data_IF_905700871660
#
_entry.id   IF_905700871660
#
_cell.length_a   1.000
_cell.length_b   1.000
_cell.length_c   1.000
_cell.angle_alpha   90.00
_cell.angle_beta   90.00
_cell.angle_gamma   90.00
#
_symmetry.space_group_name_H-M   'P 1'
#
loop_
_entity.id
_entity.type
_entity.pdbx_description
1 polymer ?
#
# COMPACT_ATOMS: atom_id res chain seq x y z
N UNK A 1 17.97 -1.73 17.17
CA UNK A 1 16.83 -2.47 16.34
C UNK A 1 16.37 -1.41 15.15
N UNK A 2 15.89 -2.35 14.74
CA UNK A 2 15.21 -2.08 13.03
C UNK A 2 13.81 -1.12 13.31
N UNK A 3 13.96 0.22 12.82
CA UNK A 3 12.90 1.25 12.09
C UNK A 3 11.87 0.65 11.41
N UNK A 4 10.89 1.25 11.48
CA UNK A 4 10.12 1.05 10.29
C UNK A 4 8.82 2.67 10.34
N UNK A 5 8.32 2.31 8.59
CA UNK A 5 7.25 3.20 8.28
C UNK A 5 6.43 2.90 8.00
N UNK A 6 5.19 2.86 8.22
CA UNK A 6 4.07 2.29 7.80
C UNK A 6 3.05 3.71 7.65
N UNK A 7 2.88 3.42 6.09
CA UNK A 7 1.52 4.18 5.21
C UNK A 7 0.74 3.64 4.28
N UNK A 8 -0.70 4.28 4.77
CA UNK A 8 -1.92 3.87 3.41
C UNK A 8 -2.57 3.04 4.95
N UNK A 9 -4.00 3.03 4.44
CA UNK A 9 -4.46 2.90 3.09
C UNK A 9 -5.00 4.30 2.38
N UNK A 10 -4.62 4.62 1.40
CA UNK A 10 -4.63 6.45 0.96
C UNK A 10 -6.61 5.81 0.87
N UNK A 11 -7.64 6.54 1.54
CA UNK A 11 -9.30 7.01 1.31
C UNK A 11 -9.41 8.04 0.49
N UNK A 12 -10.25 7.39 -0.39
CA UNK A 12 -10.92 8.22 -0.88
C UNK A 12 -12.28 8.19 -1.59
N UNK A 13 -12.96 9.17 -2.03
CA UNK A 13 -14.46 9.25 -2.22
C UNK A 13 -14.54 8.11 -3.61
N UNK A 14 -15.62 7.82 -3.25
CA UNK A 14 -15.90 6.91 -4.83
C UNK A 14 -16.83 7.33 -5.23
N UNK A 15 -16.92 7.57 -6.76
CA UNK A 15 -17.49 8.84 -7.85
C UNK A 15 -17.52 7.42 -9.17
N UNK A 16 -18.52 7.66 -9.87
CA UNK A 16 -18.59 6.83 -11.74
C UNK A 16 -17.02 8.39 -12.13
N UNK A 17 -16.47 7.59 -12.89
CA UNK A 17 -15.25 8.36 -13.45
C UNK A 17 -15.77 9.42 -14.15
N UNK A 18 -16.79 10.01 -15.03
CA UNK A 18 -17.30 10.95 -15.44
C UNK A 18 -17.69 12.04 -14.35
N UNK A 19 -18.08 11.52 -13.45
CA UNK A 19 -18.50 12.58 -12.37
C UNK A 19 -17.01 13.08 -10.94
N UNK A 20 -15.89 12.55 -11.33
CA UNK A 20 -14.83 12.63 -10.88
C UNK A 20 -14.44 14.30 -10.61
N UNK A 21 -14.37 14.65 -9.59
CA UNK A 21 -13.85 15.86 -9.39
C UNK A 21 -12.80 16.36 -8.78
N UNK A 22 -12.37 17.80 -9.29
CA UNK A 22 -10.98 17.97 -9.28
C UNK A 22 -10.64 18.16 -7.81
N UNK A 23 -11.09 18.60 -6.61
CA UNK A 23 -10.91 18.94 -5.84
C UNK A 23 -10.60 17.11 -4.68
N UNK A 24 -11.60 16.30 -5.18
CA UNK A 24 -11.65 14.97 -4.94
C UNK A 24 -10.09 14.31 -4.94
N UNK A 25 -9.68 14.78 -6.50
CA UNK A 25 -8.32 14.19 -6.77
C UNK A 25 -7.34 15.19 -5.92
N UNK A 26 -7.25 16.43 -5.82
CA UNK A 26 -6.46 17.40 -5.24
C UNK A 26 -5.77 16.67 -3.71
N UNK A 27 -7.24 16.52 -3.54
CA UNK A 27 -7.10 15.50 -1.74
C UNK A 27 -6.47 14.25 -2.04
N UNK A 28 -6.67 13.84 -2.94
CA UNK A 28 -6.46 12.03 -3.04
C UNK A 28 -4.65 12.11 -3.12
N UNK A 29 -4.17 13.29 -4.48
CA UNK A 29 -2.74 13.66 -4.48
C UNK A 29 -2.14 14.14 -3.10
N UNK A 30 -3.01 15.12 -2.42
CA UNK A 30 -2.40 15.21 -1.15
C UNK A 30 -2.01 14.52 0.42
N UNK A 31 -2.73 13.21 -0.18
CA UNK A 31 -2.77 11.98 0.39
C UNK A 31 -1.18 11.01 0.42
N UNK A 32 -1.26 10.82 -1.20
CA UNK A 32 -0.34 10.22 -1.93
C UNK A 32 1.15 10.57 -1.48
N UNK A 33 1.37 11.90 -2.01
CA UNK A 33 2.24 12.88 -1.41
C UNK A 33 3.00 12.91 0.01
N UNK A 34 1.89 13.02 0.60
CA UNK A 34 2.11 12.68 2.76
C UNK A 34 2.82 11.09 2.57
N UNK A 35 2.23 10.20 2.07
CA UNK A 35 2.93 8.99 2.12
C UNK A 35 4.08 9.06 1.98
N UNK A 36 4.38 9.09 0.56
CA UNK A 36 6.06 9.25 -0.08
C UNK A 36 6.48 10.06 0.27
N UNK A 37 6.39 11.40 0.57
CA UNK A 37 7.55 12.22 1.16
C UNK A 37 8.05 11.72 2.98
N UNK A 38 6.48 11.07 3.59
CA UNK A 38 7.04 10.26 5.00
C UNK A 38 8.26 9.20 4.90
N UNK A 39 7.88 8.51 3.94
CA UNK A 39 8.50 7.22 3.27
C UNK A 39 10.00 7.56 3.10
N UNK A 40 9.99 8.89 2.04
CA UNK A 40 11.35 9.32 1.66
C UNK A 40 12.60 10.03 2.90
N UNK A 41 11.36 10.61 4.00
CA UNK A 41 12.00 11.38 5.20
C UNK A 41 12.84 10.74 6.21
N UNK A 42 12.07 9.56 6.45
CA UNK A 42 12.37 8.19 7.18
C UNK A 42 13.42 6.99 6.57
N UNK A 43 13.83 6.89 5.46
CA UNK A 43 14.33 6.70 4.92
C UNK A 43 15.65 7.76 4.37
N UNK A 44 15.59 8.91 4.85
CA UNK A 44 16.82 9.48 4.50
C UNK A 44 17.81 9.44 6.39
N UNK A 45 16.85 9.75 7.14
CA UNK A 45 16.78 9.35 8.51
C UNK A 45 17.49 8.12 8.63
N UNK A 46 17.15 7.14 8.56
CA UNK A 46 17.19 5.88 8.88
C UNK A 46 18.73 5.55 9.03
N UNK A 47 19.66 5.30 10.28
CA UNK A 47 20.29 4.94 9.92
C UNK A 47 20.51 3.08 10.14
N UNK A 48 20.96 2.51 9.39
CA UNK A 48 20.87 0.81 9.12
C UNK A 48 19.57 0.81 8.72
N UNK A 49 19.44 -0.97 9.21
CA UNK A 49 18.53 -1.59 8.75
C UNK A 49 17.30 -1.30 8.43
N UNK A 50 16.15 -0.98 7.84
CA UNK A 50 14.65 -0.47 7.88
C UNK A 50 13.78 -0.98 7.19
N UNK A 51 12.66 -0.48 7.41
CA UNK A 51 11.12 -1.05 7.01
C UNK A 51 10.36 -0.26 6.20
N UNK A 52 9.73 -0.08 5.04
CA UNK A 52 8.97 0.73 4.58
C UNK A 52 7.56 -0.36 4.07
N UNK A 53 6.49 0.00 4.34
CA UNK A 53 5.40 -0.24 4.42
C UNK A 53 4.45 0.38 3.92
N UNK A 54 3.84 -0.09 2.51
CA UNK A 54 2.71 1.27 2.00
C UNK A 54 1.41 -0.03 1.88
N UNK A 55 0.10 0.51 2.41
CA UNK A 55 -0.92 -0.35 2.39
C UNK A 55 -1.43 0.51 1.48
N UNK A 56 -1.59 -0.38 -0.16
CA UNK A 56 -2.42 -0.13 -0.83
C UNK A 56 -4.07 -0.34 -1.02
N UNK A 57 -4.76 -0.49 -2.10
CA UNK A 57 -6.18 -0.59 -2.32
C UNK A 57 -6.20 -1.56 -3.30
N UNK A 58 -7.99 -2.28 -2.76
CA UNK A 58 -7.99 -3.56 -3.49
C UNK A 58 -8.21 -3.14 -5.51
N UNK A 59 -8.79 -1.75 -5.62
CA UNK A 59 -8.65 -1.20 -6.63
C UNK A 59 -7.51 -1.08 -7.38
N UNK A 60 -6.50 -1.10 -6.76
CA UNK A 60 -4.86 -1.20 -7.66
C UNK A 60 -4.94 -2.65 -7.60
N UNK A 61 -5.23 -3.32 -7.30
CA UNK A 61 -5.23 -5.35 -7.83
C UNK A 61 -6.54 -5.37 -8.72
N UNK A 62 -7.26 -5.00 -8.82
CA UNK A 62 -8.34 -5.37 -9.41
C UNK A 62 -9.66 -3.87 -9.86
N UNK A 63 -9.46 -3.82 -11.07
CA UNK A 63 -10.56 -2.83 -11.60
C UNK A 63 -11.89 -2.77 -10.96
N UNK A 64 -12.01 -1.91 -10.15
CA UNK A 64 -13.66 -1.39 -9.36
C UNK A 64 -14.47 0.20 -9.85
N UNK A 65 -15.35 -0.45 -10.25
CA UNK A 65 -16.03 0.62 -10.87
C UNK A 65 -16.50 2.12 -9.34
N UNK A 66 -16.07 3.38 -9.96
CA UNK A 66 -16.29 4.26 -9.15
C UNK A 66 -15.28 4.03 -7.77
N UNK A 67 -14.20 3.31 -7.89
CA UNK A 67 -13.09 3.71 -7.27
C UNK A 67 -11.78 4.04 -8.07
N UNK A 68 -11.97 4.69 -8.78
CA UNK A 68 -10.72 5.63 -9.70
C UNK A 68 -9.72 5.93 -8.72
N UNK A 69 -10.24 6.84 -7.81
CA UNK A 69 -9.28 7.24 -6.93
C UNK A 69 -8.11 7.01 -5.91
N UNK A 70 -8.86 5.75 -5.58
CA UNK A 70 -7.90 4.47 -4.88
C UNK A 70 -7.66 3.31 -5.22
N UNK A 71 -7.76 3.58 -6.42
CA UNK A 71 -7.22 2.27 -7.54
C UNK A 71 -5.77 3.59 -8.66
N UNK A 72 -6.03 4.58 -8.32
CA UNK A 72 -4.86 5.67 -8.76
C UNK A 72 -3.64 5.19 -7.26
N UNK A 73 -4.40 5.93 -6.74
CA UNK A 73 -3.58 5.92 -5.05
C UNK A 73 -2.64 4.75 -4.39
N UNK A 74 -2.88 3.87 -5.08
CA UNK A 74 -2.73 2.30 -4.53
C UNK A 74 -1.85 2.09 -5.90
N UNK A 75 -2.19 2.35 -6.85
CA UNK A 75 -1.14 2.14 -8.07
C UNK A 75 0.36 2.72 -7.83
N UNK A 76 0.00 4.26 -7.50
CA UNK A 76 0.83 5.02 -7.06
C UNK A 76 1.98 4.68 -5.93
N UNK A 77 1.23 4.03 -4.64
CA UNK A 77 2.21 3.72 -3.56
C UNK A 77 2.93 2.08 -3.78
N UNK A 78 2.39 1.30 -4.62
CA UNK A 78 2.75 -0.24 -5.26
C UNK A 78 4.56 0.14 -6.39
N UNK A 79 4.26 1.23 -6.97
CA UNK A 79 5.16 1.38 -8.00
C UNK A 79 6.63 2.07 -7.12
N UNK A 80 6.08 3.20 -6.09
CA UNK A 80 7.28 4.04 -5.18
C UNK A 80 7.53 2.42 -4.42
N UNK A 81 7.29 1.90 -3.88
CA UNK A 81 7.46 0.91 -2.64
C UNK A 81 8.43 -0.02 -3.79
N UNK A 82 8.06 -0.04 -4.83
CA UNK A 82 9.16 -0.70 -5.64
C UNK A 82 10.72 -0.67 -6.16
N UNK A 83 10.61 0.96 -6.24
CA UNK A 83 11.69 1.48 -7.02
C UNK A 83 12.58 1.72 -5.37
N UNK A 84 11.67 2.17 -4.23
CA UNK A 84 12.71 1.69 -3.21
C UNK A 84 13.44 0.78 -2.44
N UNK A 85 12.41 -0.41 -2.95
CA UNK A 85 13.10 -1.69 -2.96
C UNK A 85 14.39 -1.85 -3.73
N UNK A 86 14.51 -1.41 -4.63
CA UNK A 86 15.23 -1.27 -5.44
C UNK A 86 17.16 -0.18 -5.24
N UNK A 87 16.46 1.37 -4.72
CA UNK A 87 17.10 1.99 -4.80
C UNK A 87 18.11 2.08 -3.43
N UNK A 88 17.33 1.23 -2.00
CA UNK A 88 17.74 1.26 -0.20
C UNK A 88 18.14 0.04 -0.12
N UNK A 89 18.21 -0.96 -1.15
CA UNK A 89 18.52 -2.61 -0.53
C UNK A 89 19.93 -2.20 -0.32
N UNK A 90 20.98 -1.44 -0.72
CA UNK A 90 22.44 -1.59 -0.46
C UNK A 90 22.18 -0.60 1.13
N UNK A 91 21.40 -0.17 1.47
CA UNK A 91 21.18 0.60 3.30
C UNK A 91 20.46 -0.68 3.93
N UNK A 92 20.12 -1.49 3.40
CA UNK A 92 19.70 -2.95 4.37
C UNK A 92 17.80 -2.46 4.44
N UNK A 93 17.25 -1.34 3.73
CA UNK A 93 15.96 -0.28 4.02
C UNK A 93 15.42 -1.82 2.61
N UNK A 94 14.05 -2.39 3.65
CA UNK A 94 13.05 -3.11 2.65
C UNK A 94 11.98 -2.20 2.40
N UNK A 95 11.25 -2.54 1.16
CA UNK A 95 9.76 -1.75 0.95
C UNK A 95 9.10 -2.58 0.38
N UNK A 96 7.49 -2.63 0.91
CA UNK A 96 6.92 -3.64 0.36
C UNK A 96 5.37 -2.87 0.61
N UNK A 97 4.21 -4.07 -0.55
CA UNK A 97 3.24 -3.43 -0.13
C UNK A 97 2.16 -4.24 0.28
N UNK A 98 1.33 -4.11 1.17
CA UNK A 98 0.06 -4.93 1.22
C UNK A 98 -1.01 -4.31 0.54
N UNK A 99 -2.17 -5.16 -0.21
CA UNK A 99 -3.19 -5.31 -0.87
C UNK A 99 -4.24 -5.82 0.07
N UNK A 100 -5.04 -4.46 0.68
CA UNK A 100 -6.44 -4.86 1.36
C UNK A 100 -7.24 -5.54 0.83
N UNK A 101 -8.91 -5.93 1.59
CA UNK A 101 -9.94 -6.39 0.37
C UNK A 101 -10.29 -4.87 0.46
N UNK A 102 -11.35 -5.10 -0.61
CA UNK A 102 -12.27 -4.13 -0.71
C UNK A 102 -13.01 -2.93 0.71
N UNK A 103 -13.58 -3.62 1.92
CA UNK A 103 -13.96 -3.88 3.21
C UNK A 103 -13.11 -4.06 3.81
N UNK A 104 -11.85 -4.20 4.18
CA UNK A 104 -11.14 -4.27 5.03
C UNK A 104 -11.49 -4.08 6.61
N UNK A 105 -11.31 -5.29 7.73
CA UNK A 105 -11.52 -5.12 8.93
C UNK A 105 -10.44 -5.30 9.47
N UNK A 106 -9.17 -4.75 8.64
CA UNK A 106 -8.01 -4.43 9.28
C UNK A 106 -7.23 -5.62 10.43
N UNK A 107 -8.11 -6.53 10.47
CA UNK A 107 -6.71 -7.40 11.23
C UNK A 107 -5.69 -8.44 10.07
N UNK A 108 -6.30 -8.60 9.31
CA UNK A 108 -5.34 -9.62 8.41
C UNK A 108 -4.36 -8.76 8.09
N UNK A 109 -4.72 -7.74 7.28
CA UNK A 109 -3.00 -6.00 7.04
C UNK A 109 -2.86 -5.59 8.19
N UNK A 110 -3.04 -5.73 9.23
CA UNK A 110 -2.19 -5.58 10.32
C UNK A 110 -1.43 -6.84 10.49
N UNK A 111 -2.08 -8.19 10.62
CA UNK A 111 -0.93 -9.32 10.54
C UNK A 111 0.21 -9.39 9.38
N UNK A 112 -0.25 -8.84 8.17
CA UNK A 112 0.75 -8.83 7.01
C UNK A 112 2.00 -7.64 7.47
N UNK A 113 1.14 -6.54 7.81
CA UNK A 113 2.26 -5.91 8.06
C UNK A 113 2.83 -5.51 9.24
N UNK A 114 2.60 -6.41 10.40
CA UNK A 114 3.44 -6.35 11.99
C UNK A 114 4.67 -7.58 11.48
N UNK A 115 4.26 -8.57 10.61
CA UNK A 115 5.26 -9.61 9.82
C UNK A 115 6.24 -8.86 9.17
N UNK A 116 5.81 -7.54 7.73
CA UNK A 116 6.94 -7.08 7.14
C UNK A 116 7.72 -5.85 7.69
N UNK A 117 7.45 -5.57 9.07
CA UNK A 117 8.22 -4.87 10.34
C UNK A 117 8.82 -5.57 10.78
N UNK A 118 8.65 -7.14 10.83
CA UNK A 118 9.80 -7.40 11.64
C UNK A 118 11.07 -7.66 11.29
N UNK A 119 11.91 -8.23 12.18
CA UNK A 119 13.24 -8.32 11.50
C UNK A 119 12.96 -10.19 10.51
N UNK A 120 11.78 -10.94 10.80
CA UNK A 120 11.42 -11.84 10.02
C UNK A 120 11.30 -11.65 8.62
N UNK A 121 11.16 -10.79 8.18
CA UNK A 121 10.52 -9.98 6.92
C UNK A 121 11.53 -9.70 6.31
N UNK A 122 13.18 -9.76 7.02
CA UNK A 122 14.72 -8.86 6.29
C UNK A 122 15.12 -9.38 4.85
N UNK A 123 14.35 -10.41 4.39
CA UNK A 123 14.67 -11.01 3.27
C UNK A 123 13.39 -10.60 1.60
N UNK A 124 12.45 -10.01 2.52
CA UNK A 124 11.44 -9.51 1.66
C UNK A 124 11.31 -8.43 1.37
N UNK A 125 11.70 -7.62 0.19
CA UNK A 125 11.82 -6.22 -0.33
C UNK A 125 10.73 -6.50 -1.88
N UNK A 126 10.53 -5.35 -2.27
CA UNK A 126 9.49 -5.25 -3.34
C UNK A 126 8.32 -6.27 -3.95
N UNK A 127 8.12 -7.09 -2.27
CA UNK A 127 6.76 -7.65 -2.82
C UNK A 127 4.95 -6.72 -2.26
N UNK A 128 4.50 -7.36 -3.58
CA UNK A 128 3.13 -7.03 -2.90
C UNK A 128 1.92 -8.45 -3.05
N UNK A 129 1.60 -8.19 -1.54
CA UNK A 129 0.88 -9.16 -0.97
C UNK A 129 -0.50 -8.73 -0.34
N UNK A 130 -1.25 -9.52 -1.08
CA UNK A 130 -2.74 -9.30 -1.30
C UNK A 130 -2.58 -10.28 0.28
N UNK A 131 -3.55 -9.28 0.85
CA UNK A 131 -4.18 -9.54 2.25
C UNK A 131 -5.75 -9.37 2.30
N UNK A 132 -6.32 -9.86 1.00
CA UNK A 132 -7.62 -10.16 0.88
C UNK A 132 -8.60 -11.15 0.52
N UNK A 133 -8.28 -11.92 1.07
CA UNK A 133 -8.38 -13.27 1.36
C UNK A 133 -8.96 -13.59 -0.43
N UNK A 134 -8.35 -13.39 -1.25
CA UNK A 134 -8.41 -14.39 -3.03
C UNK A 134 -9.78 -12.80 -3.60
N UNK A 135 -9.81 -11.99 -3.12
CA UNK A 135 -10.49 -10.73 -3.53
C UNK A 135 -10.34 -10.37 -5.30
N UNK A 136 -8.77 -10.04 -5.11
CA UNK A 136 -8.01 -10.08 -6.11
C UNK A 136 -7.71 -10.43 -7.71
N UNK A 137 -8.53 -12.20 -7.67
CA UNK A 137 -7.98 -13.31 -8.05
C UNK A 137 -9.20 -14.18 -8.37
N UNK A 138 -10.20 -13.68 -7.81
CA UNK A 138 -11.85 -14.38 -7.59
C UNK A 138 -12.34 -14.11 -9.07
N UNK A 139 -12.93 -14.83 -9.56
CA UNK A 139 -13.71 -14.75 -11.54
C UNK A 139 -14.54 -13.50 -10.95
N UNK A 140 -14.97 -13.54 -9.42
CA UNK A 140 -16.82 -12.48 -9.70
C UNK A 140 -16.31 -11.86 -8.76
N UNK A 141 -15.21 -11.09 -8.11
CA UNK A 141 -14.50 -10.29 -7.43
C UNK A 141 -15.75 -10.05 -5.71
N UNK A 142 -16.60 -11.34 -6.06
CA UNK A 142 -17.01 -11.75 -4.08
C UNK A 142 -16.05 -11.32 -3.25
N UNK A 143 -16.60 -11.04 -1.89
CA UNK A 143 -16.08 -10.90 -0.53
C UNK A 143 -15.50 -12.06 -0.67
N UNK A 144 -14.47 -12.49 -0.05
CA UNK A 144 -14.02 -13.94 0.27
C UNK A 144 -14.39 -14.14 2.29
N UNK A 145 -15.08 -15.65 2.23
CA UNK A 145 -15.18 -16.18 3.47
C UNK A 145 -14.46 -16.25 4.22
N UNK A 146 -12.96 -16.05 4.11
CA UNK A 146 -11.74 -16.31 4.71
C UNK A 146 -11.47 -14.72 5.52
N UNK A 147 -12.31 -13.24 5.14
CA UNK A 147 -12.55 -12.16 6.06
C UNK A 147 -13.37 -11.98 6.70
#
# INVERSE_FOLDING_TARGET
MTGAFVAGPVQAERMPFLELRQDAWEEMVGEVRKAFLGARDYAREQEGPGRIVFVSAAAAARAIAGATLEGVAGAFLTTAAQVAAVELAERGITANVVVPALDPNGQTVSAVVDFLVSDSAQGVSGAVIAADGGFSVTKEGKPSPLL
#
